data_IF_198745316756
#
_entry.id   IF_198745316756
#
_cell.length_a   1.000
_cell.length_b   1.000
_cell.length_c   1.000
_cell.angle_alpha   90.00
_cell.angle_beta   90.00
_cell.angle_gamma   90.00
#
_symmetry.space_group_name_H-M   'P 1'
#
loop_
_entity.id
_entity.type
_entity.pdbx_description
1 polymer ?
#
# COMPACT_ATOMS: atom_id res chain seq x y z
N UNK A 1 36.40 54.67 19.76
CA UNK A 1 36.28 54.14 21.33
C UNK A 1 35.44 53.78 21.90
N UNK A 2 34.99 52.39 22.20
CA UNK A 2 34.13 51.78 23.31
C UNK A 2 33.94 50.77 22.79
N UNK A 3 34.93 49.90 23.58
CA UNK A 3 34.56 48.03 23.80
C UNK A 3 33.35 47.88 24.57
N UNK A 4 32.31 46.89 23.55
CA UNK A 4 31.45 46.48 24.45
C UNK A 4 31.46 44.94 24.26
N UNK A 5 31.80 44.61 25.53
CA UNK A 5 32.29 42.92 25.35
C UNK A 5 30.72 41.88 25.53
N UNK A 6 30.64 40.84 24.80
CA UNK A 6 29.51 40.37 24.80
C UNK A 6 29.90 38.81 25.77
N UNK A 7 29.64 38.70 26.88
CA UNK A 7 29.29 37.83 28.15
C UNK A 7 28.01 36.25 27.33
N UNK A 8 29.12 35.32 26.77
CA UNK A 8 27.34 34.56 26.60
C UNK A 8 27.47 33.55 27.94
N UNK A 9 25.92 32.85 28.76
CA UNK A 9 25.84 31.80 29.37
C UNK A 9 26.46 30.82 28.92
N UNK A 10 27.25 30.08 29.93
CA UNK A 10 27.59 28.38 29.79
C UNK A 10 26.03 27.90 30.55
N UNK A 11 26.09 26.99 29.33
CA UNK A 11 24.85 25.74 29.45
C UNK A 11 25.25 24.85 30.12
N UNK A 12 25.05 24.22 31.42
CA UNK A 12 25.10 23.21 32.22
C UNK A 12 24.41 21.72 31.43
N UNK A 13 25.02 20.91 31.79
CA UNK A 13 24.23 19.81 31.31
C UNK A 13 23.24 19.23 32.61
N UNK A 14 22.15 18.76 32.30
CA UNK A 14 21.12 17.98 32.85
C UNK A 14 21.49 16.53 33.71
N UNK A 15 21.73 16.34 34.52
CA UNK A 15 22.02 14.93 34.41
C UNK A 15 21.18 14.16 35.12
N UNK A 16 20.28 12.91 34.60
CA UNK A 16 19.36 12.44 35.16
C UNK A 16 19.67 11.11 35.80
N UNK A 17 18.82 11.25 36.83
CA UNK A 17 19.17 10.10 37.89
C UNK A 17 18.90 8.55 37.51
N UNK A 18 19.86 7.68 37.65
CA UNK A 18 19.58 6.40 37.47
C UNK A 18 18.89 5.77 38.47
N UNK A 19 17.89 4.88 38.66
CA UNK A 19 17.41 4.30 39.46
C UNK A 19 15.95 4.08 39.10
N UNK A 20 15.59 2.62 39.25
CA UNK A 20 14.85 1.76 39.37
C UNK A 20 13.34 1.84 38.03
N UNK A 21 12.74 0.96 37.78
CA UNK A 21 11.88 0.29 37.51
C UNK A 21 12.27 -1.30 37.17
N UNK A 22 12.32 -2.08 38.06
CA UNK A 22 11.97 -3.44 37.81
C UNK A 22 10.35 -4.00 38.22
N UNK A 23 9.73 -4.65 36.82
CA UNK A 23 8.51 -5.12 37.04
C UNK A 23 9.02 -6.07 35.72
N UNK A 24 9.21 -7.47 36.65
CA UNK A 24 8.11 -8.53 36.79
C UNK A 24 7.39 -9.29 35.69
N UNK A 25 7.54 -9.68 34.72
CA UNK A 25 7.00 -10.10 33.59
C UNK A 25 7.05 -11.68 33.78
N UNK A 26 6.24 -13.11 34.05
CA UNK A 26 6.80 -14.26 34.11
C UNK A 26 6.65 -14.47 32.55
N UNK A 27 7.62 -15.09 32.21
CA UNK A 27 8.02 -15.78 30.67
C UNK A 27 7.60 -17.43 31.18
N UNK A 28 6.55 -18.06 31.53
CA UNK A 28 6.23 -19.01 31.37
C UNK A 28 4.59 -19.70 31.09
N UNK A 29 4.55 -19.99 29.70
CA UNK A 29 3.92 -20.62 29.07
C UNK A 29 4.37 -21.02 27.32
N UNK A 30 5.53 -21.59 26.82
CA UNK A 30 5.49 -22.07 25.67
C UNK A 30 6.30 -23.50 25.94
N UNK A 31 6.07 -24.36 26.36
CA UNK A 31 7.09 -25.54 27.23
C UNK A 31 6.64 -26.70 27.77
N UNK A 32 5.43 -27.14 27.14
CA UNK A 32 4.96 -28.40 27.28
C UNK A 32 3.80 -28.67 26.21
N UNK A 33 4.26 -29.59 25.10
CA UNK A 33 3.84 -30.41 24.61
C UNK A 33 4.56 -30.77 23.42
N UNK A 34 5.75 -31.74 23.72
CA UNK A 34 6.44 -32.43 23.12
C UNK A 34 7.18 -33.11 23.83
N UNK A 35 6.41 -34.66 24.49
CA UNK A 35 7.39 -35.67 25.54
C UNK A 35 5.71 -36.57 25.69
N UNK A 36 5.23 -37.39 24.71
CA UNK A 36 4.62 -38.94 24.60
C UNK A 36 3.68 -39.15 23.45
N UNK A 37 5.01 -39.66 22.96
CA UNK A 37 4.76 -40.81 21.76
C UNK A 37 5.75 -41.42 20.92
N UNK A 38 6.46 -42.15 22.28
CA UNK A 38 7.87 -43.08 21.36
C UNK A 38 7.63 -44.25 22.80
N UNK A 39 6.59 -44.90 22.71
CA UNK A 39 6.94 -46.65 23.34
C UNK A 39 5.87 -47.09 23.29
N UNK A 40 5.62 -47.95 22.35
CA UNK A 40 5.15 -49.14 21.94
C UNK A 40 5.24 -49.70 20.34
N UNK A 41 5.92 -50.55 20.12
CA UNK A 41 5.73 -51.55 19.37
C UNK A 41 7.19 -52.03 19.01
N UNK A 42 7.70 -52.91 20.35
CA UNK A 42 9.09 -53.55 20.18
C UNK A 42 8.60 -55.11 21.24
N UNK A 43 7.87 -56.28 20.45
CA UNK A 43 7.85 -57.17 20.81
C UNK A 43 7.58 -58.65 19.57
N UNK A 44 8.09 -59.53 19.53
CA UNK A 44 7.68 -60.90 18.90
C UNK A 44 7.49 -61.25 17.70
N UNK A 45 8.42 -61.69 16.85
CA UNK A 45 8.25 -62.79 16.45
C UNK A 45 9.71 -63.56 16.18
N UNK A 46 9.97 -64.64 16.85
CA UNK A 46 11.15 -65.75 16.92
C UNK A 46 10.56 -67.26 16.75
N UNK A 47 11.25 -67.80 15.57
CA UNK A 47 11.33 -69.62 15.56
C UNK A 47 10.52 -70.32 14.22
N UNK A 48 11.41 -71.05 14.02
CA UNK A 48 11.24 -72.25 13.41
C UNK A 48 10.76 -72.58 11.64
N UNK A 49 12.10 -72.85 11.12
CA UNK A 49 13.01 -73.63 10.79
C UNK A 49 12.57 -75.03 10.19
N UNK A 50 13.16 -75.47 9.42
CA UNK A 50 13.22 -76.44 8.45
C UNK A 50 13.61 -76.36 6.96
N UNK A 51 14.90 -77.06 6.68
CA UNK A 51 15.09 -77.28 5.26
C UNK A 51 14.56 -78.80 5.53
N UNK A 52 14.05 -79.70 3.84
CA UNK A 52 15.30 -80.44 3.14
C UNK A 52 15.54 -79.86 2.13
N UNK A 53 16.31 -80.03 1.59
CA UNK A 53 17.12 -80.56 -0.41
C UNK A 53 16.42 -81.48 -0.75
N UNK A 54 16.26 -81.46 -1.56
CA UNK A 54 15.77 -82.78 -3.03
C UNK A 54 16.46 -82.19 -4.01
N UNK A 55 17.49 -82.81 -4.26
CA UNK A 55 18.17 -83.04 -6.31
C UNK A 55 17.23 -83.94 -6.71
N UNK A 56 17.78 -83.22 -8.50
CA UNK A 56 16.87 -84.13 -9.04
C UNK A 56 17.39 -83.32 -10.71
N UNK A 57 18.10 -84.44 -11.47
CA UNK A 57 18.52 -84.12 -12.54
C UNK A 57 18.33 -83.06 -14.30
N UNK A 58 19.35 -82.48 -14.23
CA UNK A 58 18.97 -81.93 -15.53
C UNK A 58 18.22 -82.33 -16.55
N UNK A 59 18.38 -80.65 -16.65
CA UNK A 59 17.81 -80.77 -18.31
C UNK A 59 18.67 -79.28 -18.93
N UNK A 60 19.20 -79.48 -19.98
CA UNK A 60 19.90 -78.23 -20.81
C UNK A 60 19.10 -76.89 -21.24
N UNK A 61 18.60 -75.91 -20.42
CA UNK A 61 18.32 -75.28 -21.23
C UNK A 61 19.08 -74.10 -22.02
N UNK A 62 18.41 -73.62 -23.26
CA UNK A 62 19.40 -72.45 -23.73
C UNK A 62 19.52 -71.24 -23.21
N UNK A 63 20.75 -70.95 -23.30
CA UNK A 63 20.83 -69.39 -22.16
C UNK A 63 19.64 -68.57 -22.88
N UNK A 64 19.60 -67.59 -21.90
CA UNK A 64 18.13 -66.83 -21.77
C UNK A 64 18.39 -65.58 -22.90
N UNK A 65 18.33 -65.24 -23.67
CA UNK A 65 18.31 -64.17 -24.53
C UNK A 65 18.45 -62.85 -23.79
N UNK A 66 18.90 -62.12 -24.02
CA UNK A 66 19.00 -60.72 -22.96
C UNK A 66 17.40 -60.18 -23.26
N UNK A 67 17.15 -60.61 -22.33
CA UNK A 67 15.42 -59.76 -22.15
C UNK A 67 15.82 -58.47 -22.40
N UNK A 68 15.47 -57.84 -23.80
CA UNK A 68 15.32 -55.98 -24.25
C UNK A 68 14.49 -55.78 -22.98
N UNK A 69 15.04 -54.94 -21.57
CA UNK A 69 13.37 -54.34 -20.98
C UNK A 69 12.79 -53.96 -21.86
N UNK A 70 11.56 -54.20 -22.26
CA UNK A 70 10.51 -53.05 -22.90
C UNK A 70 10.06 -52.19 -21.63
N UNK A 71 10.79 -51.18 -22.02
CA UNK A 71 10.38 -50.22 -20.83
C UNK A 71 8.74 -49.92 -20.66
N UNK A 72 8.41 -50.45 -20.01
CA UNK A 72 6.82 -50.51 -19.66
C UNK A 72 6.39 -48.81 -20.47
N UNK A 73 5.24 -48.48 -21.26
CA UNK A 73 4.54 -47.45 -21.96
C UNK A 73 4.09 -46.77 -20.94
N UNK A 74 4.26 -46.61 -19.42
CA UNK A 74 4.22 -45.58 -18.04
C UNK A 74 4.65 -44.76 -18.47
N UNK A 75 4.55 -43.50 -18.02
CA UNK A 75 5.30 -41.91 -17.52
C UNK A 75 6.29 -42.88 -16.26
N UNK A 76 7.47 -41.97 -16.41
CA UNK A 76 8.21 -42.58 -15.09
C UNK A 76 9.41 -41.25 -15.55
N UNK A 77 10.16 -41.53 -14.04
CA UNK A 77 11.24 -40.61 -13.50
C UNK A 77 12.57 -41.44 -14.24
N UNK A 78 13.45 -40.70 -14.90
CA UNK A 78 14.71 -41.61 -15.13
C UNK A 78 15.71 -41.49 -13.96
N UNK A 79 16.71 -42.27 -13.82
CA UNK A 79 17.85 -42.01 -13.15
C UNK A 79 18.66 -40.67 -12.98
N UNK A 80 18.70 -40.51 -14.68
CA UNK A 80 19.48 -39.18 -14.94
C UNK A 80 18.67 -37.69 -14.59
N UNK A 81 17.38 -37.96 -13.65
CA UNK A 81 16.46 -37.09 -13.35
C UNK A 81 15.50 -36.48 -14.32
N UNK A 82 15.27 -37.33 -16.06
CA UNK A 82 15.24 -36.58 -16.79
C UNK A 82 13.51 -37.14 -16.72
N UNK A 83 12.33 -37.22 -17.55
CA UNK A 83 11.13 -37.82 -17.58
C UNK A 83 10.40 -38.42 -18.43
N UNK A 84 10.13 -39.89 -18.52
CA UNK A 84 9.84 -40.53 -20.25
C UNK A 84 8.49 -40.25 -19.74
N UNK A 85 7.70 -39.60 -21.12
CA UNK A 85 6.33 -39.75 -21.22
C UNK A 85 6.16 -40.02 -22.54
N UNK A 86 5.57 -41.34 -22.62
CA UNK A 86 4.77 -41.86 -23.96
C UNK A 86 3.69 -40.61 -24.79
N UNK A 87 3.89 -40.83 -26.09
CA UNK A 87 3.06 -40.30 -27.12
C UNK A 87 1.35 -39.84 -26.30
N UNK A 88 0.91 -40.81 -26.37
CA UNK A 88 -0.77 -41.34 -25.64
C UNK A 88 -0.50 -40.10 -24.13
N UNK A 89 0.27 -40.08 -23.23
CA UNK A 89 0.78 -39.52 -22.28
C UNK A 89 0.73 -38.04 -22.05
N UNK A 90 1.91 -37.44 -23.53
CA UNK A 90 1.57 -36.14 -23.61
C UNK A 90 0.57 -35.32 -24.36
N UNK A 91 -0.40 -36.01 -24.68
CA UNK A 91 -1.70 -35.98 -25.57
C UNK A 91 -2.86 -35.73 -24.11
N UNK A 92 -2.77 -36.98 -23.47
CA UNK A 92 -3.92 -36.73 -22.11
C UNK A 92 -3.26 -35.57 -20.82
N UNK A 93 -2.04 -34.88 -21.02
CA UNK A 93 -1.67 -33.70 -20.61
C UNK A 93 -1.74 -32.48 -20.53
N UNK A 94 -2.12 -32.43 -22.12
CA UNK A 94 -2.16 -31.85 -23.43
C UNK A 94 -0.60 -30.80 -23.05
N UNK A 95 0.37 -31.61 -23.60
CA UNK A 95 2.08 -30.74 -23.10
C UNK A 95 1.58 -30.21 -24.96
N UNK A 96 2.38 -28.66 -24.42
CA UNK A 96 2.73 -27.81 -25.26
C UNK A 96 4.20 -27.31 -25.02
N UNK A 97 4.52 -27.29 -26.45
CA UNK A 97 6.26 -26.86 -26.47
C UNK A 97 6.89 -25.79 -27.21
N UNK A 98 7.54 -24.75 -26.98
CA UNK A 98 7.70 -23.78 -27.58
C UNK A 98 9.19 -24.18 -28.27
N UNK A 99 9.73 -23.42 -29.72
CA UNK A 99 11.06 -23.79 -29.61
C UNK A 99 11.55 -21.97 -29.49
N UNK A 100 12.56 -21.82 -28.37
CA UNK A 100 12.97 -20.69 -27.69
C UNK A 100 14.04 -19.30 -28.89
N UNK A 101 14.26 -18.91 -28.97
CA UNK A 101 15.31 -17.93 -29.72
C UNK A 101 15.60 -16.91 -28.71
N UNK A 102 16.81 -16.75 -28.74
CA UNK A 102 17.63 -15.61 -28.08
C UNK A 102 17.02 -14.15 -29.18
N UNK A 103 16.61 -13.09 -28.21
CA UNK A 103 16.25 -11.79 -29.01
C UNK A 103 16.56 -10.92 -27.88
N UNK A 104 16.37 -9.71 -28.66
CA UNK A 104 16.79 -9.03 -27.48
C UNK A 104 15.47 -7.54 -26.54
N UNK A 105 15.39 -7.94 -25.38
CA UNK A 105 14.61 -7.67 -24.55
C UNK A 105 14.95 -6.43 -23.55
N UNK A 106 14.10 -5.36 -23.48
CA UNK A 106 14.09 -4.58 -22.12
C UNK A 106 14.30 -4.73 -20.63
N UNK A 107 15.27 -4.48 -20.18
CA UNK A 107 15.68 -4.38 -18.83
C UNK A 107 14.19 -4.02 -17.70
N UNK A 108 13.90 -5.02 -17.34
CA UNK A 108 12.98 -4.85 -16.21
C UNK A 108 13.07 -5.28 -14.88
N UNK A 109 12.76 -4.39 -14.12
CA UNK A 109 12.60 -4.50 -12.62
C UNK A 109 11.53 -4.72 -11.99
N UNK A 110 11.37 -5.63 -11.23
CA UNK A 110 9.57 -6.35 -10.19
C UNK A 110 10.07 -5.21 -8.60
N UNK A 111 9.63 -3.96 -8.90
CA UNK A 111 9.68 -3.43 -7.84
C UNK A 111 8.16 -3.40 -6.25
N UNK A 112 8.43 -3.42 -5.15
CA UNK A 112 7.20 -3.21 -4.33
C UNK A 112 7.31 -1.56 -4.75
N UNK A 113 5.82 -1.27 -4.50
CA UNK A 113 5.10 0.12 -4.38
C UNK A 113 3.91 0.16 -3.79
N UNK A 114 3.18 1.23 -3.65
CA UNK A 114 2.19 1.60 -2.63
C UNK A 114 1.55 2.49 -3.23
N UNK A 115 -0.02 2.66 -3.53
CA UNK A 115 -1.01 3.37 -3.52
C UNK A 115 -1.08 4.61 -2.78
N UNK A 116 -1.15 5.67 -3.57
CA UNK A 116 -1.32 6.98 -2.58
C UNK A 116 -2.23 7.91 -3.17
N UNK A 117 -2.69 8.65 -2.17
CA UNK A 117 -3.64 9.42 -2.83
C UNK A 117 -3.19 10.56 -4.13
N UNK A 118 -3.15 10.94 -4.97
CA UNK A 118 -2.75 12.74 -5.93
C UNK A 118 -2.47 13.27 -4.41
N UNK A 119 -1.61 14.02 -4.09
CA UNK A 119 -1.60 15.18 -3.04
C UNK A 119 -2.39 16.74 -4.08
N UNK A 120 -3.00 16.47 -4.93
CA UNK A 120 -3.48 17.79 -5.69
C UNK A 120 -4.85 17.12 -5.92
N UNK A 121 -5.29 16.12 -5.46
CA UNK A 121 -7.12 15.64 -5.52
C UNK A 121 -7.63 15.02 -4.57
N UNK A 122 -6.35 15.08 -3.34
CA UNK A 122 -7.00 14.76 -2.07
C UNK A 122 -6.98 16.03 -1.42
N UNK A 123 -7.55 15.51 -0.28
CA UNK A 123 -8.13 16.76 0.93
C UNK A 123 -8.15 16.34 2.07
N UNK A 124 -7.37 17.17 3.11
CA UNK A 124 -7.53 17.03 4.35
C UNK A 124 -8.62 18.64 4.96
N UNK A 125 -9.55 17.42 6.25
CA UNK A 125 -10.42 18.81 6.60
C UNK A 125 -10.05 19.00 8.41
N UNK A 126 -9.05 19.81 8.68
CA UNK A 126 -9.01 20.48 9.80
C UNK A 126 -9.60 21.57 10.33
N UNK A 127 -10.26 21.57 11.49
CA UNK A 127 -9.87 22.38 12.52
C UNK A 127 -9.16 23.68 12.67
N UNK A 128 -9.56 24.76 12.18
CA UNK A 128 -8.88 26.10 12.83
C UNK A 128 -8.85 26.61 14.08
N UNK A 129 -9.41 25.91 14.65
CA UNK A 129 -10.07 26.48 16.49
C UNK A 129 -10.07 25.05 17.32
N UNK A 130 -9.80 25.32 18.70
CA UNK A 130 -10.15 24.14 19.45
C UNK A 130 -11.90 24.65 20.22
N UNK A 131 -12.46 22.98 20.06
CA UNK A 131 -14.18 23.42 20.09
C UNK A 131 -14.82 22.09 19.83
N UNK A 132 -15.84 22.18 20.11
CA UNK A 132 -16.90 21.13 20.17
C UNK A 132 -17.18 21.23 18.79
N UNK A 133 -17.17 19.11 18.21
CA UNK A 133 -17.52 19.20 16.83
C UNK A 133 -19.57 19.12 16.80
N UNK A 134 -19.57 19.64 15.75
CA UNK A 134 -21.52 19.51 15.86
C UNK A 134 -21.58 18.95 13.97
N UNK A 135 -22.51 17.87 14.26
CA UNK A 135 -23.25 17.64 12.95
C UNK A 135 -23.47 18.33 11.36
N UNK A 136 -23.21 18.22 10.44
CA UNK A 136 -23.61 19.16 9.96
C UNK A 136 -25.22 19.09 9.29
N UNK A 137 -25.70 19.68 8.07
CA UNK A 137 -26.93 19.04 8.23
C UNK A 137 -27.57 18.03 7.44
N UNK A 138 -26.35 17.19 6.62
CA UNK A 138 -26.57 15.62 6.82
C UNK A 138 -25.81 14.71 7.71
N UNK A 139 -25.42 15.10 8.65
CA UNK A 139 -24.98 14.53 9.61
C UNK A 139 -23.43 14.49 10.08
N UNK A 140 -22.42 13.85 10.13
CA UNK A 140 -21.72 13.68 10.15
C UNK A 140 -20.92 12.68 8.78
N UNK A 141 -20.00 12.92 8.29
CA UNK A 141 -19.87 11.63 6.74
C UNK A 141 -18.93 10.41 7.50
N UNK A 142 -19.58 9.50 6.57
CA UNK A 142 -19.21 8.19 7.09
C UNK A 142 -17.60 7.66 6.03
N UNK A 143 -17.37 7.11 6.57
CA UNK A 143 -15.88 6.25 5.70
C UNK A 143 -16.41 5.39 4.08
N UNK A 144 -16.02 6.08 3.24
CA UNK A 144 -16.96 5.09 1.69
C UNK A 144 -17.56 6.54 1.53
N UNK A 145 -18.20 7.01 2.47
CA UNK A 145 -19.21 8.25 1.68
C UNK A 145 -18.87 9.15 0.56
N UNK A 146 -19.70 9.11 -0.80
CA UNK A 146 -18.86 10.17 -1.84
C UNK A 146 -19.48 11.84 -0.78
N UNK A 147 -18.48 12.95 -1.43
CA UNK A 147 -18.64 13.93 -1.07
C UNK A 147 -18.09 15.08 -2.07
N UNK A 148 -18.95 16.19 -2.30
CA UNK A 148 -18.66 17.07 -3.35
C UNK A 148 -18.00 18.26 -2.50
N UNK A 149 -17.21 18.81 -3.45
CA UNK A 149 -16.15 19.72 -3.02
C UNK A 149 -17.31 21.07 -2.72
N UNK A 150 -16.96 21.58 -1.54
CA UNK A 150 -17.50 22.67 -0.41
C UNK A 150 -18.86 22.44 0.06
N UNK A 151 -19.24 20.72 0.16
CA UNK A 151 -20.44 20.69 1.17
C UNK A 151 -19.68 20.67 2.80
N UNK A 152 -20.66 20.78 3.16
CA UNK A 152 -20.69 21.14 4.59
C UNK A 152 -20.43 19.63 5.52
N UNK A 153 -19.64 19.26 6.32
CA UNK A 153 -19.60 18.17 6.83
C UNK A 153 -19.63 17.99 8.22
N UNK A 154 -19.24 19.49 8.80
CA UNK A 154 -19.86 19.68 10.16
C UNK A 154 -19.40 20.86 10.57
N UNK A 155 -19.61 21.46 11.83
CA UNK A 155 -19.41 22.78 12.61
C UNK A 155 -18.13 22.31 13.92
N UNK A 156 -17.28 22.98 13.86
CA UNK A 156 -16.60 23.29 15.53
C UNK A 156 -17.19 24.30 16.33
N UNK A 157 -17.92 24.09 17.60
CA UNK A 157 -18.48 25.60 18.10
C UNK A 157 -16.89 25.99 19.15
N UNK A 158 -16.50 27.18 18.77
CA UNK A 158 -15.81 27.27 19.71
C UNK A 158 -15.94 26.87 21.66
N UNK A 159 -14.54 26.13 22.17
CA UNK A 159 -14.92 25.95 23.45
C UNK A 159 -14.10 27.53 24.30
N UNK A 160 -14.55 28.05 24.16
CA UNK A 160 -14.79 29.40 25.21
C UNK A 160 -14.77 29.32 26.23
N UNK A 161 -14.02 29.87 27.59
CA UNK A 161 -14.31 29.50 28.48
C UNK A 161 -15.22 30.75 28.97
N UNK A 162 -16.40 30.04 30.22
CA UNK A 162 -17.02 30.15 30.89
C UNK A 162 -16.97 31.63 31.41
N UNK A 163 -16.02 31.98 32.07
CA UNK A 163 -15.63 33.75 32.18
C UNK A 163 -15.43 34.24 30.82
N UNK A 164 -14.90 34.06 30.19
CA UNK A 164 -15.06 34.95 28.83
C UNK A 164 -16.03 35.00 28.40
N UNK A 165 -16.43 33.99 28.16
CA UNK A 165 -18.11 34.07 27.21
C UNK A 165 -19.03 34.89 28.15
N UNK A 166 -18.89 34.84 29.36
CA UNK A 166 -19.77 36.44 30.19
C UNK A 166 -19.31 37.42 30.28
N UNK A 167 -18.16 37.59 29.70
CA UNK A 167 -17.06 38.96 29.89
C UNK A 167 -17.58 39.28 28.51
N UNK A 168 -17.54 38.66 27.00
CA UNK A 168 -17.80 38.93 26.46
C UNK A 168 -19.15 39.46 25.85
N UNK A 169 -20.36 38.75 26.69
CA UNK A 169 -21.94 39.17 26.25
C UNK A 169 -22.02 39.78 27.17
N UNK A 170 -21.79 40.18 28.39
CA UNK A 170 -21.51 41.40 29.02
C UNK A 170 -21.16 42.83 28.38
N UNK A 171 -19.96 42.93 27.65
CA UNK A 171 -19.48 43.82 26.46
C UNK A 171 -20.42 44.01 25.59
N UNK A 172 -20.96 42.85 25.18
CA UNK A 172 -22.30 42.94 24.18
C UNK A 172 -23.21 43.82 24.33
N UNK A 173 -23.80 43.68 25.72
CA UNK A 173 -25.05 43.74 26.13
C UNK A 173 -24.85 45.79 26.56
N UNK A 174 -23.91 46.25 26.79
CA UNK A 174 -23.39 47.23 27.13
C UNK A 174 -23.15 47.88 25.46
N UNK A 175 -22.57 47.36 24.68
CA UNK A 175 -22.41 48.81 23.68
C UNK A 175 -24.17 48.40 23.09
N UNK A 176 -24.56 46.95 23.36
CA UNK A 176 -26.56 47.16 22.79
C UNK A 176 -27.02 48.27 23.58
N UNK A 177 -26.57 48.84 24.50
CA UNK A 177 -27.28 49.85 25.48
C UNK A 177 -27.42 51.00 24.97
N UNK A 178 -25.75 51.08 24.48
CA UNK A 178 -25.06 52.31 24.07
C UNK A 178 -25.82 52.57 22.85
N UNK A 179 -25.81 52.00 21.94
CA UNK A 179 -26.54 52.14 20.54
C UNK A 179 -28.02 52.37 20.54
N UNK A 180 -29.00 51.62 21.50
CA UNK A 180 -29.81 52.28 21.69
C UNK A 180 -30.14 53.48 22.33
N UNK A 181 -29.32 53.80 23.00
CA UNK A 181 -29.30 55.16 23.80
C UNK A 181 -28.95 56.71 22.38
N UNK A 182 -27.81 56.06 21.45
CA UNK A 182 -27.44 56.59 20.36
C UNK A 182 -28.16 56.45 19.35
N UNK A 183 -29.05 55.76 18.69
CA UNK A 183 -30.46 55.69 17.96
C UNK A 183 -31.35 56.67 18.41
N UNK A 184 -32.05 56.64 19.63
CA UNK A 184 -32.96 57.70 20.49
C UNK A 184 -32.32 58.88 20.66
N UNK A 185 -31.21 59.37 20.63
CA UNK A 185 -30.99 60.49 20.36
C UNK A 185 -30.89 61.24 18.94
N UNK A 186 -30.33 60.06 17.90
CA UNK A 186 -30.36 60.44 16.64
C UNK A 186 -31.96 60.69 16.10
N UNK A 187 -32.69 60.05 16.72
CA UNK A 187 -34.26 59.72 15.95
C UNK A 187 -34.81 61.11 16.67
N UNK A 188 -34.50 61.87 18.28
CA UNK A 188 -34.85 63.17 18.58
C UNK A 188 -34.36 64.42 17.90
N UNK A 189 -33.13 64.18 17.36
CA UNK A 189 -32.61 65.36 16.81
C UNK A 189 -32.93 65.27 15.59
N UNK A 190 -33.31 64.13 14.34
CA UNK A 190 -33.77 63.92 13.32
C UNK A 190 -35.33 64.24 13.25
N UNK A 191 -36.00 64.70 13.97
CA UNK A 191 -37.28 65.25 14.04
C UNK A 191 -37.16 66.52 14.14
N UNK A 192 -36.36 67.22 14.93
CA UNK A 192 -35.75 69.12 14.39
C UNK A 192 -35.23 69.52 13.68
N UNK A 193 -35.23 68.83 12.54
CA UNK A 193 -34.49 68.86 11.48
C UNK A 193 -34.51 70.64 11.21
N UNK A 194 -33.86 71.38 10.56
CA UNK A 194 -34.44 73.19 10.34
C UNK A 194 -34.34 73.51 11.38
N UNK A 195 -34.19 73.23 12.72
CA UNK A 195 -34.33 73.91 14.03
C UNK A 195 -32.57 73.78 14.73
N UNK A 196 -32.08 72.66 14.55
CA UNK A 196 -31.11 72.09 15.17
C UNK A 196 -29.73 72.12 14.25
N UNK A 197 -28.73 72.58 14.20
CA UNK A 197 -27.49 72.27 13.06
C UNK A 197 -27.36 71.05 12.76
N UNK A 198 -27.29 70.76 10.96
CA UNK A 198 -27.31 69.29 10.47
C UNK A 198 -25.97 68.96 11.00
N UNK A 199 -24.92 69.64 11.29
CA UNK A 199 -23.99 68.59 11.70
C UNK A 199 -23.86 67.93 13.00
N UNK A 200 -25.35 68.33 14.14
CA UNK A 200 -25.05 67.46 15.30
C UNK A 200 -25.94 66.56 14.61
N UNK A 201 -26.76 66.86 14.17
CA UNK A 201 -27.95 65.29 13.08
C UNK A 201 -26.71 64.15 12.86
N UNK A 202 -25.55 64.80 11.76
CA UNK A 202 -24.76 63.83 11.20
C UNK A 202 -23.78 63.32 12.01
N UNK A 203 -23.31 63.68 13.05
CA UNK A 203 -22.23 63.44 14.51
C UNK A 203 -23.57 62.08 15.05
N UNK A 204 -24.37 62.65 15.24
CA UNK A 204 -25.49 61.17 15.97
C UNK A 204 -25.45 60.30 15.21
N UNK A 205 -25.69 60.37 13.69
CA UNK A 205 -26.24 59.06 13.04
C UNK A 205 -24.62 58.78 12.83
N UNK A 206 -23.12 59.18 12.73
CA UNK A 206 -21.67 58.57 12.80
C UNK A 206 -21.93 57.66 14.02
N UNK A 207 -22.44 58.29 15.44
CA UNK A 207 -22.33 57.43 16.66
C UNK A 207 -23.09 56.24 16.16
N UNK A 208 -24.55 56.06 16.26
CA UNK A 208 -25.06 55.08 15.86
C UNK A 208 -24.19 54.07 14.54
N UNK A 209 -23.60 54.40 13.66
CA UNK A 209 -22.82 53.75 12.84
C UNK A 209 -22.00 52.95 13.59
N UNK A 210 -20.80 53.91 13.85
CA UNK A 210 -19.87 53.49 15.02
C UNK A 210 -20.17 52.28 15.70
N UNK A 211 -21.30 52.44 16.72
CA UNK A 211 -21.66 51.25 18.31
C UNK A 211 -22.25 50.61 17.43
N UNK A 212 -23.08 50.28 15.94
CA UNK A 212 -23.95 49.41 15.49
C UNK A 212 -22.38 48.62 14.90
N UNK A 213 -21.62 48.79 14.39
CA UNK A 213 -20.63 47.97 13.91
C UNK A 213 -19.96 47.17 14.83
N UNK A 214 -19.42 48.26 15.91
CA UNK A 214 -18.50 47.59 17.23
C UNK A 214 -19.69 46.54 18.14
N UNK A 215 -20.65 46.76 18.47
CA UNK A 215 -21.81 45.44 18.22
C UNK A 215 -21.77 44.10 17.76
N UNK A 216 -22.10 44.66 15.78
CA UNK A 216 -21.68 43.86 15.18
C UNK A 216 -20.45 42.62 15.40
N UNK A 217 -19.21 43.49 15.49
CA UNK A 217 -18.25 42.97 15.36
C UNK A 217 -17.99 42.00 16.88
N UNK A 218 -18.52 42.64 18.04
CA UNK A 218 -18.19 41.53 19.45
C UNK A 218 -19.45 40.28 19.34
N UNK A 219 -20.83 40.70 18.35
CA UNK A 219 -21.67 39.30 18.31
C UNK A 219 -21.11 38.76 17.27
N UNK A 220 -20.85 39.00 15.94
CA UNK A 220 -19.96 37.86 15.27
C UNK A 220 -19.06 36.69 15.75
N UNK A 221 -18.20 37.45 16.70
CA UNK A 221 -17.33 37.07 17.67
C UNK A 221 -17.76 35.70 18.39
N UNK A 222 -18.77 35.78 19.07
CA UNK A 222 -19.22 35.15 20.21
C UNK A 222 -20.45 34.12 19.20
N UNK A 223 -20.99 33.65 18.09
CA UNK A 223 -21.08 33.05 17.45
C UNK A 223 -20.97 32.06 16.26
N UNK A 224 -19.66 32.75 15.98
CA UNK A 224 -18.71 32.38 14.91
C UNK A 224 -18.22 30.40 14.88
N UNK A 225 -19.01 29.98 14.35
CA UNK A 225 -18.62 27.99 14.21
C UNK A 225 -17.90 28.09 13.13
N UNK A 226 -16.77 27.41 13.17
CA UNK A 226 -15.72 27.08 11.78
C UNK A 226 -16.66 26.05 11.20
N UNK A 227 -16.68 26.47 10.12
CA UNK A 227 -17.63 25.43 9.09
C UNK A 227 -16.29 24.19 8.29
N UNK A 228 -16.66 23.32 8.60
CA UNK A 228 -15.73 21.93 8.18
C UNK A 228 -16.30 21.77 6.19
N UNK A 229 -15.48 22.21 5.36
CA UNK A 229 -15.98 22.12 4.19
C UNK A 229 -15.33 20.85 3.62
N UNK A 230 -15.83 20.14 2.38
CA UNK A 230 -14.60 19.21 1.82
C UNK A 230 -14.35 20.01 0.67
N UNK A 231 -12.62 20.07 0.90
CA UNK A 231 -11.82 20.75 -0.17
C UNK A 231 -11.95 20.97 -1.90
N UNK A 232 -11.98 18.65 -1.53
CA UNK A 232 -12.29 18.36 -2.74
C UNK A 232 -13.38 17.16 -3.30
N UNK A 233 -13.81 17.29 -4.28
CA UNK A 233 -14.84 16.07 -4.42
C UNK A 233 -14.38 14.63 -3.93
N UNK A 234 -14.71 13.33 -3.38
CA UNK A 234 -13.99 12.60 -3.87
C UNK A 234 -15.21 11.65 -2.93
N UNK A 235 -14.10 10.91 -2.07
CA UNK A 235 -14.46 9.53 -1.59
C UNK A 235 -13.97 10.09 0.27
N UNK A 236 -14.46 9.86 1.04
CA UNK A 236 -14.21 10.12 2.39
C UNK A 236 -13.75 8.77 3.04
N UNK A 237 -12.04 8.86 2.91
CA UNK A 237 -11.33 7.84 3.33
C UNK A 237 -10.94 7.55 4.93
N UNK A 238 -11.32 8.92 5.40
CA UNK A 238 -10.76 8.88 7.13
C UNK A 238 -11.76 9.62 8.01
N UNK A 239 -12.04 8.83 8.70
CA UNK A 239 -13.61 9.94 9.13
C UNK A 239 -13.17 9.38 10.79
N UNK A 240 -12.32 10.13 11.80
CA UNK A 240 -11.58 10.34 12.81
C UNK A 240 -12.95 10.98 14.12
N UNK A 241 -13.71 11.68 13.46
CA UNK A 241 -14.87 12.39 14.06
C UNK A 241 -15.99 12.29 14.40
N UNK A 242 -16.11 12.11 15.86
CA UNK A 242 -17.07 11.98 16.51
C UNK A 242 -18.30 12.88 17.32
N UNK A 243 -19.20 13.06 16.75
CA UNK A 243 -20.46 14.32 17.32
C UNK A 243 -20.41 14.42 18.76
N UNK A 244 -20.26 15.68 19.31
CA UNK A 244 -20.14 16.08 20.28
C UNK A 244 -18.49 15.99 20.77
N UNK A 245 -17.94 15.72 20.33
CA UNK A 245 -16.27 15.23 20.36
C UNK A 245 -15.65 16.66 20.69
N UNK A 246 -14.93 16.81 21.81
CA UNK A 246 -13.80 18.26 21.50
C UNK A 246 -12.65 18.00 20.94
N UNK A 247 -12.50 18.85 19.91
CA UNK A 247 -11.15 18.71 18.49
C UNK A 247 -10.39 19.42 19.58
N UNK A 248 -9.31 19.86 19.17
CA UNK A 248 -7.95 20.79 18.96
C UNK A 248 -7.91 21.49 17.91
N UNK A 249 -7.25 22.51 17.33
CA UNK A 249 -6.62 23.49 16.71
C UNK A 249 -5.12 22.38 15.58
N UNK A 250 -5.67 21.96 14.35
CA UNK A 250 -5.20 21.12 13.18
C UNK A 250 -5.49 19.67 13.57
N UNK A 251 -6.00 19.25 14.29
CA UNK A 251 -6.66 17.76 14.44
C UNK A 251 -7.37 17.56 12.93
N UNK A 252 -6.92 17.09 12.25
CA UNK A 252 -7.74 16.25 10.72
C UNK A 252 -8.53 15.41 11.33
N UNK A 253 -9.89 15.92 11.02
CA UNK A 253 -11.35 15.24 11.05
C UNK A 253 -11.49 14.07 10.20
N UNK A 254 -11.25 14.47 8.85
CA UNK A 254 -11.66 13.51 7.81
C UNK A 254 -11.06 14.18 6.60
N UNK A 255 -10.30 13.01 5.99
CA UNK A 255 -9.87 13.10 4.38
C UNK A 255 -10.43 12.34 3.61
N UNK A 256 -10.58 13.15 2.42
CA UNK A 256 -10.99 12.95 1.16
C UNK A 256 -10.08 12.67 0.20
N UNK A 257 -10.25 11.93 -0.53
CA UNK A 257 -9.77 11.32 -1.92
C UNK A 257 -10.75 10.75 -3.21
N UNK A 258 -9.81 11.60 -4.18
CA UNK A 258 -10.63 10.60 -5.23
C UNK A 258 -9.99 9.88 -6.08
N UNK A 259 -10.51 8.53 -5.92
CA UNK A 259 -10.39 7.73 -6.34
C UNK A 259 -9.72 7.29 -7.78
N UNK A 260 -10.69 8.08 -8.80
CA UNK A 260 -10.08 8.47 -10.46
C UNK A 260 -8.49 8.88 -10.56
N UNK A 261 -7.88 9.61 -9.59
CA UNK A 261 -6.58 10.05 -9.47
C UNK A 261 -5.58 9.71 -8.20
N UNK A 262 -5.27 8.27 -8.18
CA UNK A 262 -4.45 7.67 -7.50
C UNK A 262 -2.95 7.85 -8.21
N UNK A 263 -1.56 7.78 -7.05
CA UNK A 263 -0.67 7.57 -7.63
C UNK A 263 -0.51 6.12 -7.16
N UNK A 264 1.12 5.50 -7.50
CA UNK A 264 2.14 4.95 -6.48
C UNK A 264 3.30 5.08 -6.44
N UNK A 265 3.84 5.12 -5.32
CA UNK A 265 5.26 5.51 -5.16
C UNK A 265 6.11 4.32 -4.50
N UNK A 266 7.14 4.35 -5.61
CA UNK A 266 8.06 2.85 -5.87
C UNK A 266 9.04 3.07 -5.21
N UNK A 267 9.86 2.37 -4.24
CA UNK A 267 11.05 2.25 -3.92
C UNK A 267 11.61 1.40 -4.51
N UNK A 268 12.84 2.15 -5.41
CA UNK A 268 13.91 1.50 -5.74
C UNK A 268 15.52 1.16 -5.03
N UNK A 269 15.57 -0.23 -5.53
CA UNK A 269 17.01 -0.15 -4.21
C UNK A 269 18.06 -0.40 -5.19
N UNK A 270 18.29 -0.78 -6.26
CA UNK A 270 19.03 -1.08 -7.57
C UNK A 270 19.00 0.49 -7.73
N UNK A 271 20.52 0.28 -7.87
CA UNK A 271 21.17 1.34 -9.00
C UNK A 271 21.17 0.90 -10.35
N UNK A 272 20.47 2.38 -11.09
CA UNK A 272 20.11 2.17 -12.35
C UNK A 272 18.44 1.97 -12.80
N UNK A 273 17.40 1.34 -11.79
CA UNK A 273 16.27 0.88 -12.09
C UNK A 273 15.43 2.34 -12.40
N UNK A 274 16.29 3.49 -11.61
CA UNK A 274 15.82 4.69 -12.08
C UNK A 274 16.20 5.36 -13.57
N UNK A 275 16.60 5.03 -14.21
CA UNK A 275 17.94 5.35 -15.27
C UNK A 275 16.92 4.98 -16.35
N UNK A 276 16.48 5.82 -17.15
CA UNK A 276 15.80 5.63 -18.43
C UNK A 276 14.45 4.80 -18.54
N UNK A 277 14.02 5.24 -17.43
CA UNK A 277 12.45 4.28 -17.28
C UNK A 277 11.61 4.33 -18.92
N UNK A 278 11.18 3.18 -19.43
CA UNK A 278 10.49 3.30 -20.90
C UNK A 278 8.84 3.02 -20.48
N UNK A 279 8.57 2.51 -19.78
CA UNK A 279 7.27 2.16 -19.30
C UNK A 279 7.57 1.50 -17.74
N UNK A 280 6.05 1.66 -17.23
CA UNK A 280 6.00 0.94 -16.10
C UNK A 280 4.22 0.41 -16.05
N UNK A 281 3.93 -0.91 -14.99
CA UNK A 281 2.91 -1.05 -15.07
C UNK A 281 2.56 -2.08 -14.28
N UNK A 282 1.71 -1.65 -13.34
CA UNK A 282 0.99 -2.70 -12.44
C UNK A 282 0.08 -3.88 -12.49
N UNK A 283 0.04 -5.09 -11.85
CA UNK A 283 -0.78 -5.98 -12.18
C UNK A 283 -1.84 -5.86 -10.91
N UNK A 284 -3.13 -5.38 -11.68
CA UNK A 284 -4.47 -5.33 -10.85
C UNK A 284 -5.68 -6.87 -11.46
N UNK A 285 -6.10 -7.42 -10.97
CA UNK A 285 -7.09 -8.42 -10.72
C UNK A 285 -6.54 -9.28 -12.37
N UNK A 286 -5.24 -9.09 -12.18
CA UNK A 286 -4.97 -10.61 -13.74
C UNK A 286 -5.00 -8.92 -14.84
N UNK A 287 -5.06 -8.06 -14.74
CA UNK A 287 -5.22 -7.04 -16.02
C UNK A 287 -3.53 -6.13 -15.87
N UNK A 288 -2.72 -6.12 -17.03
CA UNK A 288 -2.03 -5.17 -17.15
C UNK A 288 -2.34 -3.77 -16.84
N UNK A 289 -2.10 -2.83 -16.22
CA UNK A 289 -2.16 -1.60 -16.22
C UNK A 289 -1.23 -0.34 -16.30
N UNK A 290 -0.71 0.34 -17.04
CA UNK A 290 0.09 1.13 -17.53
C UNK A 290 0.26 1.98 -16.23
N UNK A 291 1.57 2.51 -15.76
CA UNK A 291 1.78 3.75 -15.12
C UNK A 291 2.45 4.56 -16.10
N UNK A 292 1.89 5.84 -15.85
CA UNK A 292 2.48 7.19 -15.99
C UNK A 292 3.97 7.36 -15.36
N UNK A 293 5.36 7.99 -15.63
CA UNK A 293 5.88 8.28 -14.70
C UNK A 293 5.89 9.45 -14.44
N UNK A 294 5.90 9.99 -13.14
CA UNK A 294 5.99 11.70 -13.02
C UNK A 294 7.79 11.84 -13.16
N UNK A 295 8.36 11.21 -11.70
CA UNK A 295 9.12 11.38 -11.43
C UNK A 295 10.35 10.56 -10.52
N UNK A 296 11.47 11.00 -10.15
CA UNK A 296 12.22 10.34 -9.16
C UNK A 296 12.68 11.28 -8.31
N UNK A 297 12.56 10.64 -6.63
CA UNK A 297 13.04 12.26 -5.56
C UNK A 297 14.28 11.96 -5.69
N UNK A 298 14.98 13.17 -5.08
CA UNK A 298 16.27 13.63 -5.36
C UNK A 298 17.04 13.08 -3.75
N UNK A 299 16.24 12.80 -3.03
CA UNK A 299 16.25 12.10 -1.76
C UNK A 299 16.16 10.75 -1.49
N UNK A 300 17.03 10.18 -0.86
CA UNK A 300 16.95 8.75 -0.57
C UNK A 300 16.18 8.43 0.74
N UNK A 301 14.98 7.39 0.67
CA UNK A 301 13.90 7.23 1.77
C UNK A 301 14.43 5.89 2.35
N UNK A 302 15.00 5.31 3.40
CA UNK A 302 15.03 3.57 3.79
C UNK A 302 16.27 3.05 2.59
N UNK A 303 17.29 4.15 2.44
CA UNK A 303 18.28 3.60 1.43
C UNK A 303 17.86 3.25 -0.02
N UNK A 304 16.21 3.43 -0.19
CA UNK A 304 15.68 3.02 -1.65
C UNK A 304 15.55 4.60 -2.39
N UNK A 305 15.29 4.79 -3.72
CA UNK A 305 15.07 5.83 -4.65
C UNK A 305 13.50 5.82 -4.54
N UNK A 306 12.90 6.87 -4.12
CA UNK A 306 11.46 6.53 -4.51
C UNK A 306 11.19 7.16 -5.85
N UNK A 307 9.91 6.52 -6.76
CA UNK A 307 9.65 6.82 -8.13
C UNK A 307 8.21 6.68 -8.09
N UNK A 308 7.85 8.10 -8.38
CA UNK A 308 6.55 8.38 -8.63
C UNK A 308 5.67 7.62 -9.92
N UNK A 309 4.43 7.68 -9.90
CA UNK A 309 3.68 7.25 -11.02
C UNK A 309 2.84 8.01 -10.89
N UNK A 310 1.51 8.04 -11.79
CA UNK A 310 0.48 8.50 -11.97
C UNK A 310 -0.42 7.05 -12.38
N UNK A 311 -1.85 6.77 -12.11
CA UNK A 311 -2.47 5.85 -12.83
C UNK A 311 -3.28 6.48 -13.46
N UNK A 312 -3.67 6.19 -14.37
CA UNK A 312 -4.64 7.05 -15.27
C UNK A 312 -5.69 5.88 -15.65
N UNK A 313 -7.21 6.60 -15.18
CA UNK A 313 -8.68 6.27 -14.69
C UNK A 313 -8.61 5.51 -13.61
N UNK A 314 -9.63 4.96 -13.36
CA UNK A 314 -9.96 4.64 -11.96
C UNK A 314 -10.16 3.52 -11.80
N UNK A 315 -9.53 2.58 -10.82
CA UNK A 315 -9.52 1.60 -10.66
C UNK A 315 -9.58 1.00 -8.93
N UNK A 316 -9.76 -0.38 -8.67
CA UNK A 316 -10.59 -0.68 -7.11
C UNK A 316 -9.52 -1.04 -6.38
N UNK A 317 -8.67 0.20 -6.43
CA UNK A 317 -7.31 0.14 -5.54
C UNK A 317 -7.80 1.28 -3.98
N UNK A 318 -7.09 0.60 -2.90
CA UNK A 318 -7.47 1.49 -1.84
C UNK A 318 -5.67 2.23 -1.74
N UNK A 319 -6.26 3.25 -0.94
CA UNK A 319 -4.47 4.07 -0.46
C UNK A 319 -3.88 3.20 0.77
N UNK A 320 -2.62 3.14 -0.03
CA UNK A 320 -1.93 2.16 1.22
C UNK A 320 -1.71 0.79 0.68
N UNK A 321 -2.70 0.10 -0.16
CA UNK A 321 -2.54 -0.68 -0.66
C UNK A 321 -0.98 -1.04 -1.25
N UNK A 322 -0.20 -2.38 -0.75
CA UNK A 322 0.29 -2.56 -1.89
C UNK A 322 0.10 -3.21 -2.74
N UNK A 323 1.25 -2.77 -4.00
CA UNK A 323 1.52 -3.11 -5.38
C UNK A 323 2.35 -3.36 -5.84
N UNK A 324 2.72 -4.64 -6.84
CA UNK A 324 3.90 -5.14 -7.59
C UNK A 324 4.14 -4.29 -8.76
N UNK A 325 4.95 -3.30 -9.31
CA UNK A 325 5.45 -2.61 -10.22
C UNK A 325 6.48 -3.26 -10.92
N UNK A 326 6.38 -3.49 -12.36
CA UNK A 326 7.11 -4.27 -12.99
C UNK A 326 7.71 -2.86 -14.16
N UNK A 327 8.66 -2.62 -14.17
CA UNK A 327 9.75 -1.66 -14.69
C UNK A 327 10.34 -1.64 -15.65
N UNK A 328 10.09 -1.11 -16.84
CA UNK A 328 10.75 -1.17 -18.52
C UNK A 328 12.21 -0.37 -18.78
N UNK A 329 13.10 -0.83 -18.77
CA UNK A 329 14.01 0.49 -18.87
C UNK A 329 14.58 0.49 -20.67
N UNK A 330 15.37 1.46 -20.67
CA UNK A 330 15.80 1.38 -22.18
C UNK A 330 16.69 0.56 -22.61
N UNK A 331 17.17 0.18 -21.97
CA UNK A 331 18.84 -0.95 -21.48
C UNK A 331 18.14 -2.39 -22.10
N UNK A 332 19.05 -2.43 -23.05
CA UNK A 332 18.11 -4.38 -23.82
C UNK A 332 19.34 -4.96 -23.07
N UNK A 333 18.74 -6.18 -22.89
CA UNK A 333 19.20 -8.00 -22.59
C UNK A 333 18.43 -8.91 -23.48
N UNK A 334 20.15 -9.42 -24.05
CA UNK A 334 19.96 -11.04 -24.88
C UNK A 334 19.44 -12.31 -23.90
N UNK A 335 17.78 -12.18 -24.03
CA UNK A 335 17.33 -13.28 -23.82
C UNK A 335 16.63 -14.12 -24.37
N UNK A 336 15.99 -15.33 -23.53
CA UNK A 336 15.16 -16.14 -24.99
C UNK A 336 13.24 -15.60 -23.74
N UNK A 337 12.71 -15.36 -23.91
CA UNK A 337 11.24 -15.16 -23.76
C UNK A 337 10.38 -16.05 -23.84
N UNK A 338 9.71 -16.90 -22.90
CA UNK A 338 9.19 -17.86 -22.11
C UNK A 338 7.89 -17.48 -21.22
N UNK A 339 6.95 -17.86 -21.42
CA UNK A 339 5.30 -17.34 -20.00
C UNK A 339 6.23 -17.77 -18.99
N UNK A 340 5.28 -16.97 -18.28
CA UNK A 340 6.05 -17.53 -16.63
C UNK A 340 5.49 -18.74 -16.05
N UNK A 341 4.21 -19.65 -16.58
CA UNK A 341 4.09 -20.73 -16.31
C UNK A 341 4.68 -21.90 -16.71
N UNK A 342 5.68 -21.61 -18.03
CA UNK A 342 7.13 -22.53 -18.36
C UNK A 342 8.14 -23.12 -16.95
N UNK A 343 7.94 -21.99 -16.30
CA UNK A 343 8.71 -22.43 -15.02
C UNK A 343 8.02 -23.50 -13.78
N UNK A 344 9.39 -24.56 -13.65
CA UNK A 344 8.95 -25.27 -12.06
C UNK A 344 9.66 -25.07 -11.33
N UNK A 345 9.83 -25.63 -10.17
CA UNK A 345 10.74 -25.91 -8.66
C UNK A 345 11.44 -27.34 -8.70
N UNK A 346 12.79 -27.23 -8.83
CA UNK A 346 13.09 -28.67 -8.40
C UNK A 346 13.09 -28.89 -7.19
N UNK A 347 13.59 -30.47 -6.26
CA UNK A 347 13.40 -30.72 -5.29
C UNK A 347 14.51 -29.43 -4.05
N UNK A 348 15.65 -29.00 -4.94
CA UNK A 348 16.51 -28.08 -4.30
C UNK A 348 16.12 -26.70 -4.17
N UNK A 349 15.05 -26.35 -4.95
CA UNK A 349 14.05 -24.90 -5.15
C UNK A 349 14.99 -24.39 -6.34
N UNK A 350 15.24 -24.69 -6.99
CA UNK A 350 15.87 -24.22 -8.20
C UNK A 350 14.89 -23.90 -9.38
N UNK A 351 15.35 -23.03 -9.69
CA UNK A 351 13.90 -22.76 -11.38
C UNK A 351 14.54 -23.56 -12.51
N UNK A 352 13.65 -24.13 -12.82
CA UNK A 352 14.09 -25.01 -14.04
C UNK A 352 13.01 -24.69 -14.72
N UNK A 353 13.44 -25.17 -16.42
CA UNK A 353 12.54 -25.40 -17.16
C UNK A 353 12.45 -26.78 -17.64
N UNK A 354 11.58 -27.62 -18.03
CA UNK A 354 11.66 -29.04 -18.68
C UNK A 354 11.91 -29.01 -20.73
N UNK A 355 12.80 -29.30 -20.82
CA UNK A 355 13.50 -28.93 -22.05
C UNK A 355 13.26 -30.35 -23.41
N UNK A 356 12.63 -30.63 -24.36
CA UNK A 356 12.06 -31.61 -24.67
C UNK A 356 13.22 -32.20 -26.24
N UNK A 357 14.21 -33.40 -24.88
CA UNK A 357 15.21 -33.35 -25.79
C UNK A 357 15.12 -34.85 -26.55
N UNK A 358 13.98 -35.68 -26.78
CA UNK A 358 13.60 -36.73 -27.07
C UNK A 358 12.13 -36.62 -27.91
N UNK A 359 12.12 -37.96 -28.56
CA UNK A 359 10.47 -37.64 -28.82
C UNK A 359 9.43 -37.59 -27.82
N UNK A 360 10.15 -38.67 -26.84
CA UNK A 360 8.87 -38.91 -25.55
C UNK A 360 10.08 -38.77 -24.23
N UNK A 361 11.14 -37.81 -24.48
CA UNK A 361 12.14 -37.42 -22.99
C UNK A 361 11.81 -35.96 -22.99
N UNK A 362 11.99 -35.38 -21.79
CA UNK A 362 12.09 -34.46 -21.07
C UNK A 362 12.89 -34.06 -20.23
N UNK A 363 14.36 -33.11 -20.50
CA UNK A 363 14.84 -33.24 -19.52
C UNK A 363 14.49 -31.51 -18.64
N UNK A 364 15.05 -31.83 -17.32
CA UNK A 364 14.77 -30.46 -15.89
C UNK A 364 16.26 -29.64 -16.68
N UNK A 365 16.20 -28.72 -17.21
CA UNK A 365 17.44 -27.49 -17.23
C UNK A 365 17.28 -26.63 -16.13
N UNK A 366 18.40 -26.27 -15.70
CA UNK A 366 18.50 -25.00 -14.38
C UNK A 366 18.67 -23.50 -15.12
N UNK A 367 17.67 -22.32 -15.08
CA UNK A 367 17.83 -21.41 -15.77
C UNK A 367 17.43 -20.08 -14.87
N UNK A 368 18.27 -19.54 -15.17
CA UNK A 368 18.61 -18.07 -14.19
C UNK A 368 17.34 -17.09 -15.75
N UNK A 369 16.62 -16.59 -14.64
CA UNK A 369 15.28 -15.62 -15.26
C UNK A 369 15.35 -14.31 -14.41
N UNK A 370 14.87 -13.34 -15.47
CA UNK A 370 14.66 -11.82 -14.92
C UNK A 370 12.86 -12.42 -15.30
N UNK A 371 12.36 -10.80 -14.88
CA UNK A 371 10.86 -10.62 -15.14
C UNK A 371 10.79 -9.90 -16.55
N UNK A 372 9.95 -10.09 -17.38
CA UNK A 372 10.08 -9.46 -18.85
C UNK A 372 9.11 -8.14 -18.76
N UNK A 373 7.74 -9.04 -18.00
CA UNK A 373 6.60 -8.18 -17.93
C UNK A 373 5.58 -9.49 -17.02
N UNK A 374 4.56 -8.97 -16.52
CA UNK A 374 3.50 -9.75 -16.34
C UNK A 374 2.78 -10.94 -16.10
N UNK A 375 3.25 -11.44 -17.52
CA UNK A 375 3.02 -12.92 -18.03
C UNK A 375 3.87 -13.72 -18.73
N UNK A 376 5.73 -13.05 -19.22
CA UNK A 376 6.63 -13.90 -19.76
C UNK A 376 7.92 -13.15 -18.67
N UNK A 377 8.98 -13.99 -18.61
CA UNK A 377 10.31 -14.41 -17.85
C UNK A 377 11.04 -14.35 -19.42
N UNK A 378 11.78 -13.40 -18.66
CA UNK A 378 13.63 -13.78 -20.21
C UNK A 378 14.60 -14.39 -19.65
N UNK A 379 15.11 -15.79 -20.14
CA UNK A 379 15.72 -16.57 -19.68
C UNK A 379 17.34 -16.19 -20.20
N UNK A 380 18.24 -15.62 -18.98
CA UNK A 380 19.45 -15.02 -19.67
C UNK A 380 20.42 -16.03 -19.27
N UNK A 381 20.10 -17.14 -18.78
CA UNK A 381 21.04 -18.48 -19.30
C UNK A 381 20.43 -19.43 -18.48
N UNK A 382 21.06 -20.72 -19.33
CA UNK A 382 20.59 -21.96 -19.22
C UNK A 382 19.64 -23.15 -20.49
N UNK A 383 19.45 -21.94 -21.42
CA UNK A 383 19.05 -22.63 -22.79
C UNK A 383 20.14 -22.21 -24.00
N UNK A 384 19.68 -22.52 -25.23
CA UNK A 384 20.17 -22.91 -25.93
C UNK A 384 19.44 -22.36 -27.46
N UNK A 385 19.04 -21.87 -28.69
CA UNK A 385 18.55 -21.34 -29.73
C UNK A 385 18.07 -22.93 -30.32
N UNK A 386 17.09 -22.58 -30.47
CA UNK A 386 16.40 -23.78 -31.04
C UNK A 386 15.95 -25.15 -30.02
N UNK A 387 16.26 -24.92 -28.24
CA UNK A 387 15.45 -25.79 -27.48
C UNK A 387 14.25 -25.51 -27.33
N UNK A 388 12.98 -26.72 -27.70
CA UNK A 388 12.18 -26.89 -27.27
C UNK A 388 11.94 -26.88 -25.87
N UNK A 389 11.22 -26.01 -25.43
CA UNK A 389 10.83 -25.97 -23.68
C UNK A 389 9.34 -25.87 -23.57
N UNK A 390 8.78 -26.58 -22.67
CA UNK A 390 7.65 -27.39 -22.18
C UNK A 390 6.44 -25.81 -21.21
N UNK A 391 5.40 -25.63 -22.27
CA UNK A 391 5.13 -23.95 -22.46
C UNK A 391 3.53 -24.32 -21.13
N UNK A 392 3.03 -25.28 -21.54
CA UNK A 392 1.85 -26.08 -20.69
C UNK A 392 1.73 -27.43 -20.81
N UNK A 393 1.25 -28.28 -19.44
CA UNK A 393 1.42 -28.83 -18.48
C UNK A 393 3.02 -29.07 -17.64
N UNK A 394 3.42 -28.21 -17.56
CA UNK A 394 4.73 -28.19 -16.91
C UNK A 394 4.63 -28.73 -15.33
N UNK A 395 4.01 -28.21 -14.38
CA UNK A 395 3.71 -29.28 -13.33
C UNK A 395 3.57 -30.62 -13.20
N UNK A 396 2.64 -30.67 -14.56
CA UNK A 396 1.80 -31.96 -14.36
C UNK A 396 3.45 -33.00 -14.66
N UNK A 397 4.28 -32.76 -15.71
CA UNK A 397 5.67 -32.96 -15.84
C UNK A 397 6.23 -32.50 -14.92
N UNK A 398 6.74 -31.90 -13.86
CA UNK A 398 7.37 -31.91 -12.71
C UNK A 398 6.53 -32.94 -11.68
N UNK A 399 5.55 -33.24 -11.61
CA UNK A 399 4.72 -34.40 -10.42
C UNK A 399 5.03 -35.80 -11.17
N UNK A 400 5.55 -36.15 -12.06
CA UNK A 400 6.21 -37.62 -12.55
C UNK A 400 7.18 -38.32 -11.49
N UNK A 401 6.98 -39.35 -11.59
CA UNK A 401 7.82 -40.00 -10.50
C UNK A 401 8.47 -41.42 -11.09
#
# INVERSE_FOLDING_TARGET
MNHIQSSKPYAQPLTWPRGFFRALFPISFVARCRALLLAVFFSAFLAIGGAPSNAGPGHDAPPPAAAASTRGDAPGRLPSGEVFLPKPAQRKLNLRTTSVATGEFPRSFELNGRVMSDPNAGGRVQTTQTGRLVPGPNGLPALGQRVVKGAVLGYVEPAIAAVERGNQSAQLADLRAQLDSAQRRHARLSQLDGVVPQKDIDNARIDVDSLKQRAAAVGSALTVRDTLRAPVSGVVSLAGAVAGQVVEARDVLFEIIDPARLMVEVLAYEPGAAAGIASAAISVAGASVKLRFIGASAQLREQALPLNFSIDGALPLAVGQPVRVTLQTAAKIKAMALPAAALAKNPANETIVWVHTGAEVFAPRTVRTVPLDGARVAVTAGLKDGDRVVVEGVQLVNQVR
#
